data_IF_426354331572
#
_entry.id   IF_426354331572
#
_cell.length_a   1.000
_cell.length_b   1.000
_cell.length_c   1.000
_cell.angle_alpha   90.00
_cell.angle_beta   90.00
_cell.angle_gamma   90.00
#
_symmetry.space_group_name_H-M   'P 1'
#
loop_
_entity.id
_entity.type
_entity.pdbx_description
1 polymer ?
#
# COMPACT_ATOMS: atom_id res chain seq x y z
N UNK A 1 -6.78 -18.46 -0.05
CA UNK A 1 -6.03 -17.68 0.50
C UNK A 1 -5.32 -17.25 -1.02
N UNK A 2 -5.94 -16.19 -1.70
CA UNK A 2 -5.67 -14.88 -2.75
C UNK A 2 -4.18 -14.49 -2.57
N UNK A 3 -3.83 -15.43 -3.39
CA UNK A 3 -2.20 -15.30 -3.55
C UNK A 3 -2.14 -13.17 -4.46
N UNK A 4 -1.49 -12.47 -3.51
CA UNK A 4 -1.42 -11.41 -3.49
C UNK A 4 -0.27 -11.26 -4.44
N UNK A 5 -0.09 -11.03 -5.83
CA UNK A 5 1.03 -11.05 -6.68
C UNK A 5 1.97 -10.86 -5.81
N UNK A 6 3.04 -10.88 -5.36
CA UNK A 6 4.51 -10.97 -5.11
C UNK A 6 4.75 -9.90 -6.07
N UNK A 7 5.34 -8.55 -6.35
CA UNK A 7 5.24 -7.51 -6.96
C UNK A 7 5.66 -7.85 -8.04
N UNK A 8 4.87 -8.20 -9.24
CA UNK A 8 5.27 -7.53 -10.61
C UNK A 8 6.48 -6.77 -11.12
N UNK A 9 7.22 -6.61 -11.70
CA UNK A 9 8.12 -5.30 -12.35
C UNK A 9 7.25 -4.01 -12.49
N UNK A 10 5.98 -4.59 -13.46
CA UNK A 10 5.38 -3.62 -14.22
C UNK A 10 4.20 -2.68 -13.64
N UNK A 11 4.40 -3.36 -12.03
CA UNK A 11 3.14 -2.80 -11.12
C UNK A 11 3.07 -1.51 -10.80
N UNK A 12 4.61 -1.02 -11.27
CA UNK A 12 5.21 0.58 -11.73
C UNK A 12 4.22 1.69 -12.01
N UNK A 13 3.10 0.95 -12.71
CA UNK A 13 2.34 2.30 -12.82
C UNK A 13 1.98 3.27 -11.89
N UNK A 14 1.37 4.61 -12.48
CA UNK A 14 0.85 5.43 -11.60
C UNK A 14 -0.54 5.00 -11.37
N UNK A 15 -1.33 5.42 -9.87
CA UNK A 15 -2.25 5.06 -9.37
C UNK A 15 -2.89 6.19 -10.19
N UNK A 16 -4.56 4.79 -10.37
CA UNK A 16 -5.43 6.14 -11.11
C UNK A 16 -6.14 7.54 -10.44
N UNK A 17 -5.89 8.33 -9.54
CA UNK A 17 -5.81 9.56 -8.75
C UNK A 17 -4.25 9.49 -8.27
N UNK A 18 -3.83 10.95 -7.97
CA UNK A 18 -2.73 11.04 -7.29
C UNK A 18 -2.98 11.53 -6.04
N UNK A 19 -3.87 11.12 -5.35
CA UNK A 19 -4.09 11.83 -3.89
C UNK A 19 -5.36 11.47 -3.27
N UNK A 20 -5.43 11.08 -2.30
CA UNK A 20 -7.10 10.90 -1.83
C UNK A 20 -7.88 12.15 -1.71
N UNK A 21 -9.06 11.67 -2.13
CA UNK A 21 -9.79 13.25 -2.55
C UNK A 21 -11.19 13.16 -1.75
N UNK A 22 -11.09 12.14 -0.88
CA UNK A 22 -12.35 12.86 0.15
C UNK A 22 -11.53 12.20 1.53
N UNK A 23 -12.31 12.63 2.80
CA UNK A 23 -12.27 12.34 4.17
C UNK A 23 -13.25 11.50 4.35
N UNK A 24 -13.26 10.29 5.16
CA UNK A 24 -14.98 9.49 5.73
C UNK A 24 -14.14 9.67 7.30
N UNK A 25 -15.22 9.24 8.15
CA UNK A 25 -15.04 8.92 9.34
C UNK A 25 -14.98 7.64 9.99
N UNK A 26 -14.03 7.18 10.83
CA UNK A 26 -13.82 5.83 11.28
C UNK A 26 -14.86 5.05 11.78
N UNK A 27 -15.23 5.90 12.67
CA UNK A 27 -16.86 5.24 13.01
C UNK A 27 -17.83 4.98 12.06
N UNK A 28 -18.09 5.51 11.28
CA UNK A 28 -18.78 4.77 9.86
C UNK A 28 -18.36 4.05 8.93
N UNK A 29 -17.10 3.90 8.44
CA UNK A 29 -15.93 3.28 8.30
C UNK A 29 -15.75 1.51 8.82
N UNK A 30 -15.34 2.02 10.20
CA UNK A 30 -14.85 0.45 11.05
C UNK A 30 -16.03 0.30 11.64
N UNK A 31 -16.61 1.07 12.37
CA UNK A 31 -17.72 0.68 13.20
C UNK A 31 -16.99 1.29 14.61
N UNK A 32 -15.80 1.62 15.00
CA UNK A 32 -15.37 1.93 15.68
C UNK A 32 -15.84 3.43 16.75
N UNK A 33 -16.17 3.71 18.26
CA UNK A 33 -16.38 4.76 18.40
C UNK A 33 -14.66 5.78 18.24
N UNK A 34 -15.28 6.60 17.58
CA UNK A 34 -13.83 7.47 17.03
C UNK A 34 -14.30 8.39 16.35
N UNK A 35 -14.11 9.91 17.02
CA UNK A 35 -14.32 11.08 16.06
C UNK A 35 -13.55 11.56 14.86
N UNK A 36 -12.31 10.01 14.54
CA UNK A 36 -11.25 10.63 13.45
C UNK A 36 -11.53 10.59 12.41
N UNK A 37 -11.53 11.21 11.38
CA UNK A 37 -11.58 11.06 9.97
C UNK A 37 -10.39 11.16 9.37
N UNK A 38 -10.06 9.86 8.30
CA UNK A 38 -9.24 9.55 7.48
C UNK A 38 -9.51 9.64 5.87
N UNK A 39 -8.09 10.04 5.23
CA UNK A 39 -8.39 10.41 4.00
C UNK A 39 -8.60 8.85 3.05
N UNK A 40 -9.71 8.76 2.07
CA UNK A 40 -9.79 7.47 1.21
C UNK A 40 -9.82 8.04 -0.06
N UNK A 41 -9.88 7.08 -1.15
CA UNK A 41 -10.31 7.52 -2.57
C UNK A 41 -11.43 7.00 -2.64
N UNK A 42 -12.32 8.20 -3.56
CA UNK A 42 -13.36 7.69 -4.30
C UNK A 42 -13.55 6.55 -5.27
N UNK A 43 -12.44 6.58 -6.17
CA UNK A 43 -11.74 5.20 -7.38
C UNK A 43 -10.93 4.59 -6.67
N UNK A 44 -11.31 3.16 -6.90
CA UNK A 44 -10.46 2.29 -6.95
C UNK A 44 -9.21 1.62 -7.76
N UNK A 45 -8.33 1.60 -7.03
CA UNK A 45 -7.13 1.36 -8.21
C UNK A 45 -7.22 -0.45 -8.25
N UNK A 46 -6.34 -1.15 -9.37
CA UNK A 46 -6.23 -2.20 -9.23
C UNK A 46 -5.29 -3.01 -8.37
N UNK A 47 -4.31 -1.96 -7.97
CA UNK A 47 -3.79 -2.86 -6.78
C UNK A 47 -4.52 -2.00 -4.95
N UNK A 48 -5.70 -1.75 -5.29
CA UNK A 48 -6.62 -2.17 -3.43
C UNK A 48 -6.94 -3.52 -3.53
N UNK A 49 -6.74 -3.60 -2.46
CA UNK A 49 -7.18 -5.36 -1.66
C UNK A 49 -8.42 -5.23 -2.01
N UNK A 50 -8.67 -6.72 -2.42
CA UNK A 50 -10.06 -7.26 -2.18
C UNK A 50 -10.90 -6.99 -0.95
N UNK A 51 -12.14 -6.50 -0.92
CA UNK A 51 -12.73 -6.07 0.19
C UNK A 51 -13.39 -7.24 0.73
N UNK A 52 -13.40 -7.73 1.93
CA UNK A 52 -14.44 -8.57 3.12
C UNK A 52 -15.26 -7.85 3.95
N UNK A 53 -16.25 -7.61 3.29
CA UNK A 53 -17.66 -6.50 4.23
C UNK A 53 -17.95 -7.58 5.29
N UNK A 54 -17.72 -8.58 5.44
CA UNK A 54 -17.41 -9.60 6.91
C UNK A 54 -16.49 -9.19 8.07
N UNK A 55 -15.25 -8.47 7.61
CA UNK A 55 -14.22 -8.74 8.52
C UNK A 55 -14.47 -7.50 9.59
N UNK A 56 -14.13 -8.28 10.85
CA UNK A 56 -13.96 -7.39 12.38
C UNK A 56 -13.22 -7.03 12.76
N UNK A 57 -13.32 -5.93 12.39
CA UNK A 57 -11.69 -4.94 13.44
C UNK A 57 -12.01 -4.45 14.67
N UNK A 58 -10.06 -5.26 15.27
CA UNK A 58 -9.75 -4.75 16.15
C UNK A 58 -9.77 -3.66 16.17
N UNK A 59 -10.31 -2.45 17.28
CA UNK A 59 -10.24 -1.05 17.28
C UNK A 59 -8.76 -0.68 17.52
N UNK A 60 -7.37 -1.23 18.27
CA UNK A 60 -6.71 -0.51 18.34
C UNK A 60 -5.75 -0.25 17.25
N UNK A 61 -5.37 -1.50 16.47
CA UNK A 61 -4.84 -1.85 15.69
C UNK A 61 -5.17 -0.83 14.26
N UNK A 62 -7.08 -0.94 14.33
CA UNK A 62 -7.20 -0.11 13.29
C UNK A 62 -7.05 1.16 13.16
N UNK A 63 -7.14 1.69 14.57
CA UNK A 63 -7.24 3.02 14.75
C UNK A 63 -5.29 3.76 14.53
N UNK A 64 -4.38 2.57 15.07
CA UNK A 64 -3.06 3.09 14.73
C UNK A 64 -2.73 3.21 13.36
N UNK A 65 -3.22 2.04 12.16
CA UNK A 65 -3.17 2.24 10.49
C UNK A 65 -3.62 3.22 9.95
N UNK A 66 -5.01 3.90 10.45
CA UNK A 66 -5.49 5.14 10.42
C UNK A 66 -4.97 6.45 10.66
N UNK A 67 -3.83 6.54 11.97
CA UNK A 67 -3.27 7.48 11.93
C UNK A 67 -1.95 7.60 10.72
N UNK A 68 -1.39 5.99 10.53
CA UNK A 68 -0.54 6.19 9.79
C UNK A 68 -1.28 6.40 8.18
N UNK A 69 -2.14 6.09 7.50
CA UNK A 69 -3.21 6.82 6.47
C UNK A 69 -2.86 7.94 6.55
N UNK A 70 -3.27 8.91 7.59
CA UNK A 70 -3.54 10.39 8.00
C UNK A 70 -2.54 10.91 8.19
N UNK A 71 -1.70 10.66 8.52
CA UNK A 71 0.17 11.67 9.02
C UNK A 71 0.85 11.05 8.38
N UNK A 72 0.92 10.04 7.06
CA UNK A 72 2.06 9.51 6.93
C UNK A 72 3.26 8.99 7.58
N UNK A 73 2.46 7.96 8.70
CA UNK A 73 3.44 7.50 9.89
C UNK A 73 3.33 6.04 9.30
N UNK A 74 4.49 5.53 9.84
CA UNK A 74 5.43 4.43 9.84
C UNK A 74 4.42 3.16 10.91
N UNK A 75 3.74 2.43 10.47
CA UNK A 75 2.74 1.51 11.90
C UNK A 75 3.44 0.28 11.61
N UNK A 76 3.66 -0.29 12.99
CA UNK A 76 4.29 -1.57 13.14
C UNK A 76 3.29 -2.36 14.16
N UNK A 77 2.85 -3.54 13.20
CA UNK A 77 1.60 -3.81 13.53
C UNK A 77 2.10 -5.43 14.11
N UNK A 78 2.32 -5.84 15.08
CA UNK A 78 3.01 -6.99 15.77
C UNK A 78 2.05 -7.97 16.53
N UNK A 79 2.05 -9.58 16.73
CA UNK A 79 1.23 -9.97 16.96
C UNK A 79 1.99 -11.75 16.36
N UNK A 80 1.47 -12.51 16.94
CA UNK A 80 1.88 -14.17 16.71
C UNK A 80 1.27 -14.46 14.92
N UNK A 81 2.09 -15.65 14.43
CA UNK A 81 1.94 -15.95 13.37
C UNK A 81 0.06 -16.62 13.03
N UNK A 82 -0.07 -16.15 11.90
CA UNK A 82 -1.53 -16.30 11.94
C UNK A 82 -2.64 -15.77 12.47
N UNK A 83 -2.27 -14.43 13.02
CA UNK A 83 -3.21 -13.83 14.11
C UNK A 83 -3.77 -12.51 12.75
N UNK A 84 -3.82 -12.74 11.68
CA UNK A 84 -4.63 -11.89 10.67
C UNK A 84 -3.61 -10.30 10.46
N UNK A 85 -2.62 -10.29 10.96
CA UNK A 85 -1.77 -8.64 10.85
C UNK A 85 -1.97 -8.42 9.30
N UNK A 86 -1.31 -9.17 8.52
CA UNK A 86 -1.72 -8.48 7.07
C UNK A 86 -2.90 -8.55 6.54
N UNK A 87 -3.90 -9.10 6.68
CA UNK A 87 -5.25 -8.83 6.31
C UNK A 87 -5.55 -8.12 6.82
N UNK A 88 -5.26 -7.14 8.20
CA UNK A 88 -6.05 -6.25 8.93
C UNK A 88 -5.58 -5.16 8.25
N UNK A 89 -4.43 -4.89 7.64
CA UNK A 89 -3.71 -3.69 6.41
C UNK A 89 -4.51 -3.60 5.64
N UNK A 90 -4.77 -4.66 4.58
CA UNK A 90 -5.52 -4.74 3.80
C UNK A 90 -6.90 -4.23 3.86
N UNK A 91 -7.28 -4.96 4.71
CA UNK A 91 -9.02 -4.49 5.04
C UNK A 91 -8.95 -3.36 5.11
N UNK A 92 -7.91 -2.77 5.63
CA UNK A 92 -8.12 -0.97 6.16
C UNK A 92 -8.10 -0.39 5.13
N UNK A 93 -7.14 -1.26 4.32
CA UNK A 93 -6.96 -0.38 2.86
C UNK A 93 -7.95 -0.39 1.97
N UNK A 94 -8.51 -1.57 2.05
CA UNK A 94 -9.77 -2.12 0.97
C UNK A 94 -10.76 -1.06 1.65
N UNK A 95 -11.16 -0.41 2.20
CA UNK A 95 -12.30 -0.09 3.07
C UNK A 95 -12.11 1.66 2.52
N UNK A 96 -10.55 1.99 1.94
CA UNK A 96 -10.10 3.49 2.63
C UNK A 96 -10.13 3.57 0.61
N UNK A 97 -10.36 2.84 0.00
CA UNK A 97 -9.88 2.28 -1.08
C UNK A 97 -8.15 2.65 -1.49
N UNK A 98 -7.40 2.67 -0.45
CA UNK A 98 -5.94 2.47 -0.75
C UNK A 98 -5.25 1.78 -1.47
N UNK A 99 -4.24 2.05 -2.55
CA UNK A 99 -3.52 1.08 -3.20
C UNK A 99 -2.29 0.28 -2.27
N UNK A 100 -2.22 -0.79 -2.39
CA UNK A 100 -1.25 -1.63 -1.41
C UNK A 100 -0.71 -2.45 -2.33
N UNK A 101 0.76 -2.34 -1.79
CA UNK A 101 2.16 -3.30 -2.48
C UNK A 101 2.45 -3.85 -0.96
N UNK A 102 2.46 -4.89 -1.30
CA UNK A 102 3.18 -6.02 0.30
C UNK A 102 4.63 -6.58 -0.84
N UNK A 103 5.49 -6.39 0.09
CA UNK A 103 7.26 -6.33 -0.06
C UNK A 103 7.07 -7.85 1.36
N UNK A 104 7.95 -8.67 0.22
CA UNK A 104 8.18 -10.11 1.83
C UNK A 104 9.58 -9.71 1.76
N UNK A 105 10.07 -9.64 3.07
CA UNK A 105 11.76 -8.95 3.05
C UNK A 105 11.89 -10.65 3.50
N UNK A 106 12.47 -11.14 2.69
CA UNK A 106 12.95 -12.45 2.86
C UNK A 106 14.58 -12.09 1.86
N UNK A 107 14.75 -13.46 1.82
CA UNK A 107 16.50 -14.04 1.17
C UNK A 107 16.34 -13.19 -0.35
N UNK A 108 15.56 -13.54 -0.92
CA UNK A 108 15.14 -13.08 -2.39
C UNK A 108 15.23 -11.50 -2.54
N UNK A 109 14.81 -11.00 -1.88
CA UNK A 109 14.80 -9.04 -2.37
C UNK A 109 16.44 -8.85 -2.19
N UNK A 110 16.48 -8.00 -3.14
CA UNK A 110 18.06 -7.37 -3.04
C UNK A 110 17.60 -5.77 -2.72
N UNK A 111 18.83 -5.15 -2.61
CA UNK A 111 18.88 -3.39 -2.53
C UNK A 111 18.25 -3.35 -4.33
N UNK A 112 18.99 -3.83 -5.32
CA UNK A 112 18.40 -3.62 -6.58
C UNK A 112 17.05 -3.50 -6.57
N UNK A 113 16.19 -4.34 -6.37
CA UNK A 113 14.58 -3.90 -6.46
C UNK A 113 14.31 -3.43 -5.40
N UNK A 114 15.03 -2.69 -4.49
CA UNK A 114 14.22 -1.66 -3.22
C UNK A 114 14.66 -0.20 -3.71
N UNK A 115 15.79 -0.62 -4.20
CA UNK A 115 16.56 1.04 -4.20
C UNK A 115 16.47 1.39 -6.12
N UNK A 116 16.73 0.14 -6.77
CA UNK A 116 16.56 0.73 -8.43
C UNK A 116 18.74 0.28 -8.69
N UNK A 117 18.68 0.47 -9.78
CA UNK A 117 19.58 0.40 -10.90
C UNK A 117 19.82 1.37 -12.06
N UNK A 118 20.94 1.69 -12.19
CA UNK A 118 21.67 2.03 -13.73
C UNK A 118 21.24 1.14 -14.59
N UNK A 119 20.26 1.39 -15.67
CA UNK A 119 20.19 0.27 -17.06
C UNK A 119 20.58 1.00 -17.98
N UNK A 120 21.02 0.03 -19.01
CA UNK A 120 21.30 0.61 -20.71
C UNK A 120 20.14 0.58 -21.14
N UNK A 121 19.30 1.82 -21.79
CA UNK A 121 18.11 1.66 -22.13
C UNK A 121 18.37 1.96 -23.76
N UNK A 122 17.37 1.42 -24.67
CA UNK A 122 17.68 2.00 -26.54
C UNK A 122 16.50 2.81 -26.44
N UNK A 123 16.79 4.43 -26.34
CA UNK A 123 15.65 5.37 -26.78
C UNK A 123 16.39 5.95 -28.21
N UNK A 124 15.10 6.41 -28.27
CA UNK A 124 15.48 6.16 -30.23
C UNK A 124 16.53 6.05 -31.35
N UNK A 125 16.18 4.29 -31.03
CA UNK A 125 17.89 3.98 -31.60
C UNK A 125 19.38 4.44 -30.87
N UNK A 126 19.29 5.01 -29.66
CA UNK A 126 20.48 5.67 -29.05
C UNK A 126 20.83 4.57 -27.81
N UNK A 127 21.95 4.03 -27.53
CA UNK A 127 22.24 3.16 -25.81
C UNK A 127 22.21 4.57 -24.99
N UNK A 128 21.44 4.70 -24.32
CA UNK A 128 20.98 5.86 -22.76
C UNK A 128 21.79 5.19 -21.74
N UNK A 129 22.09 5.77 -21.05
CA UNK A 129 21.77 4.84 -19.60
C UNK A 129 21.02 5.40 -18.39
N UNK A 130 19.97 5.49 -17.93
CA UNK A 130 18.72 5.52 -17.19
C UNK A 130 19.11 4.69 -15.72
N UNK A 131 18.50 5.41 -14.84
CA UNK A 131 18.34 5.14 -13.21
C UNK A 131 17.47 4.54 -13.11
N UNK A 132 16.58 3.00 -13.27
CA UNK A 132 15.45 2.20 -12.89
C UNK A 132 14.92 2.85 -11.35
N UNK A 133 14.14 2.93 -11.21
CA UNK A 133 14.00 3.07 -9.73
C UNK A 133 12.99 1.99 -9.13
N UNK A 134 13.81 1.57 -7.92
CA UNK A 134 13.06 0.66 -7.12
C UNK A 134 11.84 0.89 -6.51
N UNK A 135 11.54 -0.11 -6.06
CA UNK A 135 10.09 -0.03 -5.16
C UNK A 135 10.11 0.94 -4.15
N UNK A 136 11.35 1.43 -3.69
CA UNK A 136 11.30 2.26 -2.43
C UNK A 136 11.05 3.91 -3.10
N UNK A 137 11.69 3.90 -4.02
CA UNK A 137 11.56 5.90 -4.93
C UNK A 137 9.95 5.94 -5.39
N UNK A 138 9.78 4.79 -6.47
CA UNK A 138 8.59 4.56 -6.32
C UNK A 138 7.53 4.85 -5.59
N UNK A 139 7.24 4.54 -4.23
CA UNK A 139 6.02 4.07 -3.49
C UNK A 139 6.43 5.74 -2.89
N UNK A 140 7.45 6.31 -2.60
CA UNK A 140 7.41 7.53 -2.10
C UNK A 140 7.20 8.75 -2.84
N UNK A 141 6.86 8.72 -4.23
CA UNK A 141 6.37 9.60 -5.31
C UNK A 141 4.70 8.93 -5.47
N UNK A 142 4.20 8.07 -4.94
CA UNK A 142 2.75 7.78 -5.47
C UNK A 142 1.91 7.34 -3.65
N UNK A 143 0.52 8.13 -3.90
CA UNK A 143 0.24 7.34 -2.75
C UNK A 143 -0.55 5.95 -2.36
N UNK A 144 0.63 5.24 -2.30
CA UNK A 144 0.65 3.70 -2.28
C UNK A 144 1.01 3.10 -0.78
N UNK A 145 0.29 2.74 -0.03
CA UNK A 145 0.80 1.54 1.15
C UNK A 145 1.38 0.71 0.77
N UNK A 146 2.69 0.68 1.47
CA UNK A 146 3.68 -0.53 1.10
C UNK A 146 3.65 -1.16 2.82
N UNK A 147 3.85 -2.68 2.48
CA UNK A 147 3.18 -3.60 3.90
C UNK A 147 4.28 -4.85 3.48
#
# INVERSE_FOLDING_TARGET
MTDLPNVQPDSRAAPVLAAPDKMVKVREMFGIDSDMQVPAFSESDERVPDLDPAYVFDPDTTLAICAGFSHNRRVMVQGYHGTGKSSHIEQVAARLKWPCIRINLDAHISRIDLIGRDAIVLKDGQQITEFREGLLPWALQTPTALV
#
